data_IF_161214366985
#
_entry.id   IF_161214366985
#
_cell.length_a   1.000
_cell.length_b   1.000
_cell.length_c   1.000
_cell.angle_alpha   90.00
_cell.angle_beta   90.00
_cell.angle_gamma   90.00
#
_symmetry.space_group_name_H-M   'P 1'
#
loop_
_entity.id
_entity.type
_entity.pdbx_description
1 polymer ?
#
# COMPACT_ATOMS: atom_id res chain seq x y z
N UNK A 1 -2.60 14.51 -19.96
CA UNK A 1 -1.53 13.79 -19.51
C UNK A 1 -1.70 12.39 -19.46
N UNK A 2 -0.12 11.51 -19.96
CA UNK A 2 -0.38 10.21 -19.91
C UNK A 2 -0.70 9.89 -18.53
N UNK A 3 -1.39 8.72 -18.17
CA UNK A 3 -1.48 8.49 -16.70
C UNK A 3 -0.28 7.77 -15.63
N UNK A 4 0.44 7.54 -16.55
CA UNK A 4 2.52 7.11 -15.93
C UNK A 4 2.88 8.63 -15.86
N UNK A 5 2.47 9.85 -15.97
CA UNK A 5 2.72 11.51 -16.00
C UNK A 5 2.33 11.56 -14.36
N UNK A 6 0.69 11.72 -14.41
CA UNK A 6 -0.01 11.76 -13.51
C UNK A 6 0.53 11.00 -12.10
N UNK A 7 0.74 9.61 -12.31
CA UNK A 7 1.37 8.87 -11.16
C UNK A 7 2.23 9.33 -10.68
N UNK A 8 3.34 9.43 -11.33
CA UNK A 8 4.92 10.24 -11.35
C UNK A 8 4.75 11.19 -10.25
N UNK A 9 4.07 12.30 -10.90
CA UNK A 9 3.82 13.55 -10.28
C UNK A 9 3.32 13.35 -8.65
N UNK A 10 2.19 12.38 -8.35
CA UNK A 10 1.73 11.76 -7.03
C UNK A 10 2.77 11.19 -6.23
N UNK A 11 3.59 10.71 -6.94
CA UNK A 11 4.73 9.64 -5.89
C UNK A 11 5.77 10.99 -5.42
N UNK A 12 6.18 11.94 -6.56
CA UNK A 12 6.97 12.99 -5.90
C UNK A 12 6.52 13.87 -5.17
N UNK A 13 5.26 14.00 -4.95
CA UNK A 13 4.47 15.28 -3.98
C UNK A 13 4.43 14.49 -3.02
N UNK A 14 3.96 13.11 -2.70
CA UNK A 14 3.84 12.19 -1.45
C UNK A 14 5.05 12.11 -0.79
N UNK A 15 6.23 11.98 -1.49
CA UNK A 15 7.83 11.65 -0.75
C UNK A 15 8.39 13.53 -0.88
N UNK A 16 7.66 14.58 -0.73
CA UNK A 16 8.10 15.85 -0.48
C UNK A 16 6.88 16.34 0.65
N UNK A 17 5.88 15.70 0.52
CA UNK A 17 4.97 16.70 1.44
C UNK A 17 4.78 15.73 2.90
N UNK A 18 4.92 14.06 2.88
CA UNK A 18 5.09 13.53 4.05
C UNK A 18 5.94 12.41 3.30
N UNK A 19 7.25 12.42 3.58
CA UNK A 19 8.22 11.93 3.72
C UNK A 19 8.43 11.05 4.72
N UNK A 20 7.72 10.90 5.82
CA UNK A 20 7.31 9.72 6.95
C UNK A 20 6.89 8.38 6.53
N UNK A 21 5.79 8.64 5.94
CA UNK A 21 5.15 7.59 5.37
C UNK A 21 5.97 6.99 4.43
N UNK A 22 6.78 7.07 3.65
CA UNK A 22 7.64 6.92 2.22
C UNK A 22 9.05 6.22 2.47
N UNK A 23 10.04 5.51 2.34
CA UNK A 23 10.49 4.89 2.75
C UNK A 23 11.97 4.88 1.67
N UNK A 24 12.78 5.08 0.80
CA UNK A 24 13.36 5.49 -0.49
C UNK A 24 13.67 4.43 -0.80
N UNK A 25 14.15 3.09 -0.48
CA UNK A 25 14.34 1.97 -0.73
C UNK A 25 13.27 1.32 -2.06
N UNK A 26 11.79 2.11 -1.44
CA UNK A 26 10.63 1.26 -2.48
C UNK A 26 10.19 2.00 -3.24
N UNK A 27 11.48 3.62 -4.01
CA UNK A 27 10.56 4.43 -4.63
C UNK A 27 10.70 4.07 -6.01
N UNK A 28 11.44 3.18 -6.38
CA UNK A 28 11.59 2.56 -7.72
C UNK A 28 10.29 1.83 -7.70
N UNK A 29 10.09 0.99 -6.65
CA UNK A 29 9.07 -0.06 -7.06
C UNK A 29 7.88 0.61 -7.27
N UNK A 30 7.85 1.71 -6.42
CA UNK A 30 6.24 2.63 -6.62
C UNK A 30 6.19 3.12 -7.57
N UNK A 31 7.29 3.92 -8.06
CA UNK A 31 7.10 4.59 -9.39
C UNK A 31 6.84 3.61 -10.74
N UNK A 32 7.43 1.97 -10.43
CA UNK A 32 6.87 1.39 -11.51
C UNK A 32 5.82 0.90 -11.15
N UNK A 33 4.81 0.74 -9.90
CA UNK A 33 3.08 0.92 -10.15
C UNK A 33 3.73 -1.36 -9.22
N UNK A 34 4.66 -0.99 -8.76
CA UNK A 34 4.57 -2.48 -7.96
C UNK A 34 4.93 -2.95 -6.66
N UNK A 35 3.62 -3.18 -6.38
CA UNK A 35 3.86 -3.48 -4.97
C UNK A 35 4.75 -4.67 -4.40
N UNK A 36 5.40 -4.51 -3.53
CA UNK A 36 6.71 -5.77 -2.98
C UNK A 36 6.72 -5.84 -1.59
N UNK A 37 7.08 -6.61 -1.05
CA UNK A 37 7.22 -7.65 0.40
C UNK A 37 7.95 -6.62 1.00
N UNK A 38 7.73 -6.11 2.16
CA UNK A 38 8.30 -5.58 2.93
C UNK A 38 7.87 -3.96 2.78
N UNK A 39 6.98 -3.83 2.01
CA UNK A 39 6.53 -2.37 1.75
C UNK A 39 5.29 -1.87 3.24
N UNK A 40 5.25 -0.56 3.47
CA UNK A 40 4.01 -0.28 4.48
C UNK A 40 2.88 -0.17 3.46
N UNK A 41 1.68 -0.33 4.36
CA UNK A 41 0.36 0.03 3.41
C UNK A 41 -0.20 1.21 2.64
N UNK A 42 0.81 2.39 2.92
CA UNK A 42 0.62 3.81 2.82
C UNK A 42 1.75 3.59 0.93
N UNK A 43 2.77 2.87 1.32
CA UNK A 43 3.67 2.63 0.07
C UNK A 43 2.92 1.26 -0.75
N UNK A 44 2.25 0.61 -0.31
CA UNK A 44 1.58 -0.22 -1.21
C UNK A 44 0.58 0.07 -1.94
N UNK A 45 -0.52 1.38 -1.15
CA UNK A 45 -1.36 1.98 -1.99
C UNK A 45 -0.86 2.85 -2.76
N UNK A 46 0.54 3.96 -2.82
CA UNK A 46 0.71 4.68 -3.37
C UNK A 46 1.54 3.75 -4.77
N UNK A 47 1.72 3.08 -4.84
CA UNK A 47 2.95 1.81 -5.72
C UNK A 47 1.46 1.13 -6.55
N UNK A 48 0.68 0.48 -5.63
CA UNK A 48 -0.93 -0.47 -6.41
C UNK A 48 -1.78 0.79 -7.20
N UNK A 49 -1.63 2.01 -6.68
CA UNK A 49 -3.09 2.57 -6.71
C UNK A 49 -4.30 2.57 -5.61
N UNK A 50 -5.34 2.66 -5.83
CA UNK A 50 -6.55 2.70 -5.00
C UNK A 50 -6.74 1.49 -4.88
N UNK A 51 -7.18 0.66 -3.84
CA UNK A 51 -8.07 -0.42 -3.05
C UNK A 51 -9.05 -0.93 -3.01
N UNK A 52 -9.25 -2.33 -2.98
CA UNK A 52 -10.57 -2.98 -1.55
C UNK A 52 -9.74 -3.36 -0.37
N UNK A 53 -10.18 -2.31 0.37
CA UNK A 53 -9.27 -3.33 1.95
C UNK A 53 -10.15 -3.94 2.73
N UNK A 54 -9.90 -4.35 3.36
CA UNK A 54 -9.92 -5.00 5.22
C UNK A 54 -8.86 -4.93 5.97
N UNK A 55 -9.51 -4.26 7.16
CA UNK A 55 -9.16 -4.05 8.26
C UNK A 55 -9.51 -5.24 9.59
N UNK A 56 -8.28 -5.71 9.73
CA UNK A 56 -9.03 -6.13 11.65
C UNK A 56 -7.97 -5.53 12.26
N UNK A 57 -8.21 -4.40 13.13
CA UNK A 57 -7.42 -3.75 13.77
C UNK A 57 -7.46 -4.26 15.12
N UNK A 58 -5.98 -4.29 15.86
CA UNK A 58 -5.52 -4.89 16.74
C UNK A 58 -6.54 -4.26 18.16
N UNK A 59 -7.58 -4.68 18.83
CA UNK A 59 -8.26 -4.42 19.46
C UNK A 59 -7.20 -4.09 21.10
N UNK A 60 -6.37 -4.35 21.23
CA UNK A 60 -5.58 -4.05 22.37
C UNK A 60 -5.33 -2.47 22.00
N UNK A 61 -4.99 -1.82 20.93
CA UNK A 61 -4.75 -0.93 20.40
C UNK A 61 -5.91 0.37 20.31
N UNK A 62 -6.76 -0.26 19.17
CA UNK A 62 -7.66 0.36 18.60
C UNK A 62 -9.00 0.34 19.25
N UNK A 63 -9.57 0.94 19.66
CA UNK A 63 -11.16 1.09 19.78
C UNK A 63 -12.21 0.38 18.98
N UNK A 64 -13.35 0.15 19.57
CA UNK A 64 -14.11 -0.61 18.44
C UNK A 64 -14.99 0.36 17.84
N UNK A 65 -15.01 0.06 16.39
CA UNK A 65 -15.29 0.58 15.19
C UNK A 65 -14.39 2.09 14.70
N UNK A 66 -12.83 2.14 14.75
CA UNK A 66 -12.17 2.51 14.71
C UNK A 66 -12.00 2.56 13.30
N UNK A 67 -11.59 3.73 12.49
CA UNK A 67 -11.51 3.91 11.36
C UNK A 67 -10.48 3.16 10.42
N UNK A 68 -11.20 2.36 9.34
CA UNK A 68 -9.61 1.10 8.53
C UNK A 68 -9.15 1.77 7.97
N UNK A 69 -8.57 2.95 7.40
CA UNK A 69 -7.93 3.93 6.96
C UNK A 69 -6.99 4.99 8.07
N UNK A 70 -7.51 5.08 9.12
CA UNK A 70 -6.40 5.56 10.48
C UNK A 70 -5.94 4.37 10.77
N UNK A 71 -6.39 3.07 10.84
CA UNK A 71 -5.11 1.67 11.46
C UNK A 71 -4.16 1.42 10.39
N UNK A 72 -5.05 1.51 8.49
CA UNK A 72 -3.73 1.19 7.67
C UNK A 72 -2.88 2.43 7.80
N UNK A 73 -2.96 3.70 7.91
CA UNK A 73 -1.56 4.31 7.62
C UNK A 73 -1.15 4.66 8.67
N UNK A 74 -1.28 4.06 10.20
CA UNK A 74 -0.75 4.45 11.43
C UNK A 74 0.21 3.37 11.53
N UNK A 75 0.02 1.83 11.03
CA UNK A 75 0.61 0.61 10.62
C UNK A 75 1.85 1.17 10.17
N UNK A 76 2.03 2.07 9.34
CA UNK A 76 2.55 2.37 8.54
C UNK A 76 3.86 2.82 9.69
N UNK A 77 3.93 3.49 11.02
CA UNK A 77 4.86 4.07 11.36
C UNK A 77 5.18 3.56 12.90
N UNK A 78 3.76 3.34 13.85
CA UNK A 78 3.34 2.38 14.33
C UNK A 78 2.98 0.84 14.67
N UNK A 79 3.87 0.06 14.20
CA UNK A 79 2.77 -1.08 13.77
C UNK A 79 2.48 -1.86 14.65
N UNK A 80 1.65 -2.42 14.86
CA UNK A 80 0.88 -3.50 15.78
C UNK A 80 0.13 -4.98 15.20
N UNK A 81 -0.92 -5.41 16.29
CA UNK A 81 -1.20 -6.92 15.95
C UNK A 81 -2.48 -6.55 14.55
N UNK A 82 -2.53 -5.48 14.13
CA UNK A 82 -3.36 -5.21 12.93
C UNK A 82 -3.04 -6.07 11.83
N UNK A 83 -4.44 -6.99 11.23
CA UNK A 83 -4.24 -7.30 9.76
C UNK A 83 -4.66 -6.81 8.97
N UNK A 84 -3.99 -6.50 8.29
CA UNK A 84 -4.63 -5.60 6.72
C UNK A 84 -4.65 -6.46 5.11
N UNK A 85 -5.71 -6.29 4.67
CA UNK A 85 -5.41 -7.00 3.24
C UNK A 85 -5.95 -5.94 1.98
N UNK A 86 -5.04 -5.50 1.19
CA UNK A 86 -5.63 -4.62 0.27
C UNK A 86 -5.85 -5.41 -1.37
N UNK A 87 -6.97 -5.49 -1.68
CA UNK A 87 -7.13 -6.18 -3.11
C UNK A 87 -6.53 -4.89 -4.62
N UNK A 88 -6.20 -5.02 -5.06
CA UNK A 88 -5.80 -4.06 -6.32
C UNK A 88 -5.91 -4.60 -7.42
N UNK A 89 -5.59 -3.91 -8.78
CA UNK A 89 -6.21 -4.32 -9.42
C UNK A 89 -5.44 -2.99 -10.40
N UNK A 90 -4.34 -3.27 -11.01
CA UNK A 90 -3.26 -3.01 -11.71
C UNK A 90 -2.85 -3.42 -13.15
N UNK A 91 -2.33 -3.41 -14.06
CA UNK A 91 -1.42 -3.91 -15.43
C UNK A 91 -0.32 -4.20 -15.06
N UNK A 92 0.78 -3.31 -14.35
CA UNK A 92 2.22 -3.27 -13.64
C UNK A 92 2.71 -4.25 -12.89
N UNK A 93 1.48 -4.81 -12.32
CA UNK A 93 2.18 -5.19 -10.96
C UNK A 93 2.88 -6.90 -11.51
N UNK A 94 2.38 -7.28 -12.75
CA UNK A 94 2.98 -8.63 -12.89
C UNK A 94 3.55 -8.58 -14.71
N UNK A 95 4.23 -7.12 -14.79
CA UNK A 95 4.50 -6.89 -16.41
C UNK A 95 3.92 -7.56 -17.52
N UNK A 96 2.43 -7.76 -17.72
CA UNK A 96 1.87 -8.54 -18.90
C UNK A 96 0.60 -7.60 -19.64
N UNK A 97 0.38 -6.18 -19.72
CA UNK A 97 -0.26 -5.38 -20.48
C UNK A 97 -1.58 -5.81 -20.15
N UNK A 98 -1.89 -6.80 -19.16
CA UNK A 98 -3.45 -7.21 -18.78
C UNK A 98 -3.62 -6.68 -17.46
N UNK A 99 -4.88 -6.09 -17.26
CA UNK A 99 -5.10 -5.63 -15.67
C UNK A 99 -5.51 -6.61 -14.84
N UNK A 100 -4.78 -7.40 -14.11
CA UNK A 100 -4.80 -8.67 -13.13
C UNK A 100 -5.05 -7.85 -11.58
N UNK A 101 -5.80 -8.78 -10.93
CA UNK A 101 -6.40 -8.06 -9.56
C UNK A 101 -4.93 -9.26 -8.39
N UNK A 102 -4.85 -8.73 -7.64
CA UNK A 102 -3.71 -9.42 -6.45
C UNK A 102 -4.22 -8.95 -5.20
N UNK A 103 -3.97 -9.73 -3.88
CA UNK A 103 -4.30 -9.44 -2.86
C UNK A 103 -2.76 -9.05 -2.11
N UNK A 104 -2.41 -7.75 -1.65
CA UNK A 104 -1.40 -7.78 -0.53
C UNK A 104 -2.16 -8.36 1.00
N UNK A 105 -1.34 -8.94 1.59
CA UNK A 105 -1.28 -9.21 3.06
C UNK A 105 -0.26 -7.98 3.68
N UNK A 106 -0.80 -7.72 5.02
CA UNK A 106 -0.09 -6.44 5.59
C UNK A 106 -0.25 -7.27 7.13
N UNK A 107 1.04 -7.64 7.77
CA UNK A 107 1.23 -7.96 9.14
C UNK A 107 2.42 -6.82 9.95
N UNK A 108 2.11 -6.93 11.04
CA UNK A 108 3.48 -5.86 11.99
C UNK A 108 3.44 -4.94 11.40
N UNK A 109 2.18 -3.91 10.13
CA UNK A 109 2.95 -2.98 9.45
C UNK A 109 3.49 -3.04 8.24
N UNK A 110 3.65 -4.50 7.58
CA UNK A 110 4.67 -5.10 6.40
C UNK A 110 3.82 -5.79 5.72
N UNK A 111 4.06 -5.54 4.26
CA UNK A 111 3.87 -6.35 3.14
C UNK A 111 3.99 -7.98 3.59
N UNK A 112 3.46 -8.78 3.64
CA UNK A 112 4.45 -10.18 4.31
C UNK A 112 3.89 -11.53 3.05
N UNK A 113 2.69 -11.04 1.83
CA UNK A 113 2.31 -11.93 1.37
C UNK A 113 1.55 -10.97 0.05
N UNK A 114 2.01 -11.42 -1.57
CA UNK A 114 1.02 -10.81 -2.29
C UNK A 114 0.59 -12.13 -3.20
N UNK A 115 -0.63 -11.90 -3.09
CA UNK A 115 -1.26 -13.48 -4.18
C UNK A 115 -2.20 -12.92 -5.27
N UNK A 116 -1.52 -13.19 -6.58
CA UNK A 116 -2.45 -13.50 -7.76
C UNK A 116 -3.80 -13.77 -7.83
N UNK A 117 -5.15 -13.50 -8.36
CA UNK A 117 -6.56 -14.08 -8.16
C UNK A 117 -6.79 -14.45 -9.42
#
# INVERSE_FOLDING_TARGET
MSVDKEHTAVVIKNYKETPEYFRPKFRESIMQRKVVIGMWPTEALLAGGGGIYRVKADKNFWPKNSDPMQVMRDQSLHPDNSHIEITFHNTHQFSQDKLRKFTAYFEQGMCVEIKDK
#
